data_IF_111074373213
#
_entry.id   IF_111074373213
#
_cell.length_a   1.000
_cell.length_b   1.000
_cell.length_c   1.000
_cell.angle_alpha   90.00
_cell.angle_beta   90.00
_cell.angle_gamma   90.00
#
_symmetry.space_group_name_H-M   'P 1'
#
loop_
_entity.id
_entity.type
_entity.pdbx_description
1 polymer ?
#
# COMPACT_ATOMS: atom_id res chain seq x y z
N UNK A 1 28.71 -47.39 -6.63
CA UNK A 1 28.76 -46.07 -4.99
C UNK A 1 29.39 -44.58 -5.97
N UNK A 2 28.47 -43.67 -6.42
CA UNK A 2 29.00 -42.54 -7.38
C UNK A 2 29.16 -41.30 -6.22
N UNK A 3 30.24 -41.11 -6.61
CA UNK A 3 31.53 -39.73 -6.16
C UNK A 3 30.79 -38.32 -6.08
N UNK A 4 30.88 -38.15 -5.09
CA UNK A 4 30.55 -36.79 -4.59
C UNK A 4 30.56 -35.74 -5.45
N UNK A 5 31.85 -35.99 -6.31
CA UNK A 5 32.03 -35.08 -7.90
C UNK A 5 31.03 -35.17 -8.71
N UNK A 6 30.77 -36.71 -9.07
CA UNK A 6 29.28 -37.31 -9.91
C UNK A 6 27.96 -36.46 -9.57
N UNK A 7 27.50 -36.40 -8.74
CA UNK A 7 26.25 -35.94 -7.80
C UNK A 7 26.51 -34.31 -8.05
N UNK A 8 27.46 -33.77 -7.59
CA UNK A 8 27.55 -31.94 -8.41
C UNK A 8 27.28 -32.20 -10.23
N UNK A 9 27.95 -32.73 -10.62
CA UNK A 9 28.20 -32.32 -12.13
C UNK A 9 26.60 -32.50 -12.58
N UNK A 10 26.18 -33.98 -11.83
CA UNK A 10 25.01 -33.99 -11.59
C UNK A 10 23.64 -32.43 -11.69
N UNK A 11 23.97 -32.63 -10.64
CA UNK A 11 23.05 -31.02 -10.41
C UNK A 11 23.30 -29.92 -11.08
N UNK A 12 24.58 -29.07 -11.34
CA UNK A 12 24.61 -28.18 -12.24
C UNK A 12 23.68 -28.43 -13.41
N UNK A 13 24.08 -29.45 -14.45
CA UNK A 13 23.74 -30.39 -15.83
C UNK A 13 22.08 -30.00 -15.19
N UNK A 14 21.20 -30.59 -14.46
CA UNK A 14 20.08 -30.29 -14.33
C UNK A 14 19.19 -28.66 -13.94
N UNK A 15 20.68 -28.03 -13.16
CA UNK A 15 19.82 -26.62 -13.25
C UNK A 15 20.09 -25.50 -14.97
N UNK A 16 21.51 -26.06 -15.42
CA UNK A 16 21.61 -25.77 -16.57
C UNK A 16 20.60 -25.67 -18.04
N UNK A 17 19.90 -27.28 -17.50
CA UNK A 17 18.78 -27.38 -18.21
C UNK A 17 17.53 -26.13 -18.03
N UNK A 18 17.50 -25.50 -17.10
CA UNK A 18 16.57 -24.95 -17.07
C UNK A 18 16.96 -23.94 -16.75
N UNK A 19 17.58 -23.28 -17.79
CA UNK A 19 17.73 -22.33 -18.21
C UNK A 19 19.04 -21.46 -17.61
N UNK A 20 19.40 -21.76 -16.34
CA UNK A 20 20.67 -20.82 -15.68
C UNK A 20 22.09 -21.02 -16.09
N UNK A 21 22.60 -19.83 -16.31
CA UNK A 21 24.19 -19.94 -16.89
C UNK A 21 25.06 -20.41 -16.36
N UNK A 22 24.65 -19.95 -14.38
CA UNK A 22 25.50 -20.05 -13.79
C UNK A 22 25.12 -21.13 -12.10
N UNK A 23 25.33 -22.29 -12.93
CA UNK A 23 24.70 -23.10 -11.85
C UNK A 23 25.54 -23.18 -10.41
N UNK A 24 26.60 -22.72 -10.41
CA UNK A 24 27.21 -22.90 -8.69
C UNK A 24 26.61 -21.48 -8.10
N UNK A 25 25.94 -20.27 -8.85
CA UNK A 25 25.58 -19.35 -8.04
C UNK A 25 24.31 -19.78 -7.49
N UNK A 26 23.50 -20.00 -8.35
CA UNK A 26 21.77 -21.48 -8.24
C UNK A 26 22.13 -22.20 -6.81
N UNK A 27 23.37 -23.02 -6.87
CA UNK A 27 23.71 -23.69 -5.72
C UNK A 27 24.23 -22.75 -4.62
N UNK A 28 24.73 -21.71 -4.20
CA UNK A 28 25.36 -20.83 -3.57
C UNK A 28 24.22 -20.72 -2.89
N UNK A 29 22.84 -19.58 -3.06
CA UNK A 29 21.81 -18.98 -3.26
C UNK A 29 20.88 -19.81 -2.57
N UNK A 30 20.97 -20.91 -2.80
CA UNK A 30 19.82 -22.36 -2.19
C UNK A 30 20.14 -22.78 -1.09
N UNK A 31 21.97 -22.93 -0.88
CA UNK A 31 22.84 -22.88 0.53
C UNK A 31 22.25 -21.88 1.19
N UNK A 32 22.54 -21.12 1.07
CA UNK A 32 22.50 -20.01 1.68
C UNK A 32 21.13 -19.63 2.54
N UNK A 33 19.64 -19.90 1.48
CA UNK A 33 18.50 -19.86 2.07
C UNK A 33 18.18 -21.02 3.03
N UNK A 34 18.91 -22.35 2.58
CA UNK A 34 19.18 -23.77 3.43
C UNK A 34 19.58 -23.71 4.74
N UNK A 35 20.53 -22.80 4.78
CA UNK A 35 21.25 -22.49 6.27
C UNK A 35 20.87 -21.35 6.84
N UNK A 36 20.06 -20.38 6.46
CA UNK A 36 19.18 -19.37 7.30
C UNK A 36 18.77 -20.24 8.45
N UNK A 37 19.07 -19.31 9.47
CA UNK A 37 18.47 -19.27 11.36
C UNK A 37 17.04 -19.67 10.88
N UNK A 38 16.37 -18.56 10.07
CA UNK A 38 14.97 -18.81 10.42
C UNK A 38 14.28 -20.25 9.63
N UNK A 39 15.43 -20.25 7.92
CA UNK A 39 14.49 -21.61 7.42
C UNK A 39 15.23 -22.93 7.95
N UNK A 40 16.22 -22.63 9.03
CA UNK A 40 16.29 -24.12 9.79
C UNK A 40 15.46 -24.18 11.05
N UNK A 41 14.88 -23.30 11.44
CA UNK A 41 13.68 -22.96 12.60
C UNK A 41 12.43 -23.48 12.15
N UNK A 42 12.52 -23.40 10.94
CA UNK A 42 10.78 -23.80 10.47
C UNK A 42 10.26 -25.42 10.87
N UNK A 43 9.19 -24.93 11.34
CA UNK A 43 8.19 -26.31 11.76
C UNK A 43 8.41 -27.54 10.83
N UNK A 44 7.92 -29.02 10.73
CA UNK A 44 8.15 -30.00 9.71
C UNK A 44 7.24 -29.50 8.67
N UNK A 45 5.96 -29.41 8.86
CA UNK A 45 5.10 -28.51 8.19
C UNK A 45 5.88 -27.89 6.93
N UNK A 46 6.55 -26.56 7.52
CA UNK A 46 6.67 -25.52 6.83
C UNK A 46 8.14 -25.77 6.17
N UNK A 47 9.21 -26.79 6.74
CA UNK A 47 9.83 -27.31 5.90
C UNK A 47 9.46 -27.84 4.44
N UNK A 48 8.47 -29.11 4.59
CA UNK A 48 8.13 -29.95 3.58
C UNK A 48 7.42 -29.08 2.44
N UNK A 49 6.50 -28.02 2.69
CA UNK A 49 5.85 -26.96 1.74
C UNK A 49 7.00 -25.96 1.15
N UNK A 50 8.31 -25.68 1.89
CA UNK A 50 9.35 -25.26 0.82
C UNK A 50 9.92 -26.09 0.26
N UNK A 51 10.32 -27.17 0.55
CA UNK A 51 10.82 -27.95 -0.04
C UNK A 51 10.45 -28.58 -1.32
N UNK A 52 9.12 -28.31 -1.33
CA UNK A 52 8.21 -29.01 -2.40
C UNK A 52 7.90 -27.33 -3.89
N UNK A 53 8.16 -26.34 -2.78
CA UNK A 53 8.11 -24.60 -3.64
C UNK A 53 9.29 -24.20 -4.23
N UNK A 54 10.26 -24.36 -3.38
CA UNK A 54 11.68 -24.12 -3.97
C UNK A 54 11.76 -25.01 -5.52
N UNK A 55 11.70 -26.23 -5.75
CA UNK A 55 11.62 -26.71 -7.49
C UNK A 55 10.94 -26.46 -8.32
N UNK A 56 9.67 -25.93 -7.85
CA UNK A 56 8.78 -24.93 -8.81
C UNK A 56 8.88 -23.67 -9.21
N UNK A 57 9.42 -22.74 -7.90
CA UNK A 57 9.79 -21.63 -8.51
C UNK A 57 11.34 -21.15 -9.47
N UNK A 58 12.24 -22.78 -8.83
CA UNK A 58 13.54 -22.50 -9.72
C UNK A 58 12.61 -23.24 -11.50
N UNK A 59 12.49 -23.89 -11.74
CA UNK A 59 10.70 -24.27 -13.35
C UNK A 59 10.84 -22.86 -13.64
N UNK A 60 10.05 -22.15 -12.72
CA UNK A 60 9.65 -20.77 -13.79
C UNK A 60 10.59 -19.72 -13.85
N UNK A 61 11.21 -19.86 -12.92
CA UNK A 61 12.30 -18.26 -12.92
C UNK A 61 13.44 -18.82 -13.87
N UNK A 62 13.65 -20.37 -14.50
CA UNK A 62 14.68 -20.53 -15.89
C UNK A 62 14.19 -20.06 -16.86
N UNK A 63 12.52 -19.58 -17.10
CA UNK A 63 12.28 -19.33 -18.57
C UNK A 63 12.32 -17.66 -18.33
N UNK A 64 12.72 -16.91 -17.19
CA UNK A 64 12.57 -15.49 -16.93
C UNK A 64 14.47 -15.10 -18.23
N UNK A 65 14.29 -13.69 -18.55
CA UNK A 65 15.32 -13.27 -19.02
C UNK A 65 16.51 -13.76 -18.11
N UNK A 66 16.29 -12.70 -16.60
CA UNK A 66 17.42 -12.65 -16.11
C UNK A 66 17.22 -13.79 -14.82
N UNK A 67 17.56 -14.57 -14.48
CA UNK A 67 17.05 -16.23 -14.12
C UNK A 67 17.62 -15.72 -12.57
N UNK A 68 18.76 -15.44 -12.28
CA UNK A 68 19.83 -15.44 -11.16
C UNK A 68 19.27 -14.07 -10.45
N UNK A 69 19.03 -12.99 -11.15
CA UNK A 69 18.43 -11.90 -10.37
C UNK A 69 16.91 -12.18 -9.66
N UNK A 70 16.25 -12.62 -10.53
CA UNK A 70 14.81 -13.04 -10.28
C UNK A 70 14.99 -14.10 -8.87
N UNK A 71 16.00 -14.98 -8.79
CA UNK A 71 15.54 -15.95 -8.24
C UNK A 71 16.45 -15.21 -6.76
N UNK A 72 17.36 -14.38 -6.73
CA UNK A 72 17.89 -13.51 -5.60
C UNK A 72 16.53 -13.14 -4.57
N UNK A 73 15.52 -12.21 -6.02
CA UNK A 73 14.70 -11.44 -5.67
C UNK A 73 13.26 -12.08 -4.51
N UNK A 74 13.15 -13.34 -5.18
CA UNK A 74 11.70 -14.68 -5.01
C UNK A 74 12.46 -15.23 -3.31
N UNK A 75 13.88 -15.30 -3.32
CA UNK A 75 14.80 -15.60 -2.17
C UNK A 75 14.44 -14.71 -1.06
N UNK A 76 14.63 -13.42 -1.10
CA UNK A 76 14.24 -12.50 0.15
C UNK A 76 12.97 -12.46 0.25
N UNK A 77 11.89 -13.02 -0.75
CA UNK A 77 10.71 -12.98 -0.57
C UNK A 77 10.00 -14.12 0.33
N UNK A 78 10.69 -14.96 -0.36
CA UNK A 78 10.69 -16.79 0.68
C UNK A 78 11.28 -16.15 2.10
N UNK A 79 12.07 -15.71 2.28
CA UNK A 79 12.71 -15.31 3.77
C UNK A 79 11.87 -14.63 4.75
N UNK A 80 11.17 -13.84 3.64
CA UNK A 80 10.06 -13.06 5.14
C UNK A 80 8.90 -13.17 5.46
N UNK A 81 8.26 -14.38 4.20
CA UNK A 81 7.15 -15.24 4.27
C UNK A 81 7.15 -16.68 5.14
N UNK A 82 7.96 -17.32 5.11
CA UNK A 82 8.80 -18.36 5.46
C UNK A 82 7.95 -18.79 7.04
N UNK A 83 7.78 -17.97 7.79
CA UNK A 83 7.42 -18.45 9.52
C UNK A 83 6.20 -18.36 9.31
N UNK A 84 5.53 -17.80 8.44
CA UNK A 84 4.00 -17.88 8.39
C UNK A 84 3.58 -19.05 6.63
N UNK A 85 3.44 -20.44 7.25
CA UNK A 85 2.97 -21.24 6.57
C UNK A 85 1.98 -21.58 5.84
N UNK A 86 1.28 -20.66 6.19
CA UNK A 86 -0.35 -20.10 5.20
C UNK A 86 0.03 -20.10 3.93
N UNK A 87 1.19 -18.49 4.09
CA UNK A 87 1.20 -18.07 2.08
C UNK A 87 2.55 -19.02 1.34
N UNK A 88 2.96 -20.27 2.03
CA UNK A 88 3.70 -21.15 1.44
C UNK A 88 3.12 -22.52 0.75
N UNK A 89 1.70 -22.12 1.77
CA UNK A 89 0.63 -23.49 0.99
C UNK A 89 -0.13 -22.73 -0.03
N UNK A 90 -0.68 -21.47 0.21
CA UNK A 90 -1.22 -20.39 -0.80
C UNK A 90 -0.69 -20.73 -2.33
N UNK A 91 0.99 -20.26 -2.32
CA UNK A 91 1.77 -20.47 -2.98
C UNK A 91 1.56 -22.46 -3.66
N UNK A 92 1.73 -23.06 -2.53
CA UNK A 92 1.74 -24.37 -3.51
C UNK A 92 0.64 -25.14 -3.99
N UNK A 93 -0.63 -24.43 -3.16
CA UNK A 93 -1.98 -24.83 -3.87
C UNK A 93 -2.30 -24.22 -5.45
N UNK A 94 -1.52 -22.88 -5.59
CA UNK A 94 -1.86 -22.08 -6.22
C UNK A 94 -0.63 -21.52 -7.48
N UNK A 95 -0.59 -22.37 -8.78
CA UNK A 95 0.93 -22.80 -9.44
C UNK A 95 0.31 -21.42 -10.23
N UNK A 96 -0.24 -20.73 -10.47
CA UNK A 96 -0.80 -19.33 -11.14
C UNK A 96 -0.10 -18.18 -10.79
N UNK A 97 -0.21 -18.18 -9.13
CA UNK A 97 0.31 -17.32 -8.09
C UNK A 97 1.56 -17.53 -8.44
N UNK A 98 2.18 -18.73 -8.17
CA UNK A 98 3.87 -18.62 -8.70
C UNK A 98 4.07 -17.93 -9.81
N UNK A 99 3.73 -18.25 -11.06
CA UNK A 99 3.99 -17.35 -12.41
C UNK A 99 3.97 -16.29 -12.38
N UNK A 100 2.82 -15.44 -11.62
CA UNK A 100 2.43 -14.53 -12.04
C UNK A 100 3.32 -13.70 -10.67
N UNK A 101 3.92 -14.22 -9.31
CA UNK A 101 4.55 -13.85 -8.60
C UNK A 101 6.06 -13.50 -9.32
N UNK A 102 6.38 -14.81 -10.21
CA UNK A 102 7.65 -14.83 -11.08
C UNK A 102 7.70 -13.75 -11.66
N UNK A 103 7.05 -13.58 -12.67
CA UNK A 103 6.55 -12.47 -13.55
C UNK A 103 6.54 -11.30 -13.15
N UNK A 104 5.99 -10.43 -11.86
CA UNK A 104 6.32 -9.36 -11.58
C UNK A 104 7.69 -9.28 -10.96
N UNK A 105 8.31 -10.24 -10.10
CA UNK A 105 9.67 -9.91 -9.63
C UNK A 105 10.42 -9.68 -10.21
N UNK A 106 10.50 -10.59 -11.61
CA UNK A 106 11.68 -10.28 -12.99
C UNK A 106 11.40 -9.25 -13.70
N UNK A 107 9.87 -8.83 -13.55
CA UNK A 107 10.03 -7.04 -14.14
C UNK A 107 10.32 -6.21 -13.50
N UNK A 108 10.31 -5.89 -12.21
CA UNK A 108 10.76 -4.99 -10.74
C UNK A 108 11.47 -5.57 -9.78
N UNK A 109 12.36 -4.80 -9.22
CA UNK A 109 13.22 -4.72 -8.49
C UNK A 109 12.03 -4.52 -7.18
N UNK A 110 11.47 -3.34 -7.61
CA UNK A 110 10.14 -2.76 -6.41
C UNK A 110 9.18 -3.51 -6.25
N UNK A 111 8.76 -4.07 -7.05
CA UNK A 111 7.65 -4.96 -7.53
C UNK A 111 8.06 -6.01 -6.07
N UNK A 112 9.09 -6.65 -6.44
CA UNK A 112 9.39 -7.74 -5.49
C UNK A 112 9.88 -6.94 -4.42
N UNK A 113 10.58 -6.52 -3.63
CA UNK A 113 10.17 -5.38 -2.38
C UNK A 113 9.35 -4.89 -2.18
N UNK A 114 8.20 -5.06 -2.80
CA UNK A 114 6.89 -4.35 -2.36
C UNK A 114 6.19 -5.38 -1.92
N UNK A 115 5.88 -6.27 -2.79
CA UNK A 115 5.54 -8.24 -2.44
C UNK A 115 6.03 -8.38 -0.83
N UNK A 116 7.48 -8.61 -0.90
CA UNK A 116 7.89 -8.97 0.59
C UNK A 116 7.53 -8.30 1.62
N UNK A 117 7.64 -6.84 1.52
CA UNK A 117 6.62 -6.30 2.87
C UNK A 117 5.42 -6.31 2.99
N UNK A 118 4.76 -6.27 1.90
CA UNK A 118 3.41 -6.60 2.05
C UNK A 118 2.86 -8.21 1.79
N UNK A 119 3.04 -9.18 2.38
CA UNK A 119 2.31 -10.54 2.19
C UNK A 119 1.20 -11.24 1.89
N UNK A 120 0.39 -10.07 2.77
CA UNK A 120 -1.09 -10.24 2.30
C UNK A 120 -1.58 -10.07 0.80
N UNK A 121 -0.69 -9.18 0.22
CA UNK A 121 -0.83 -9.28 -1.52
C UNK A 121 -0.87 -10.45 -2.15
N UNK A 122 -0.23 -11.28 -1.38
CA UNK A 122 -0.20 -12.76 -2.54
C UNK A 122 -1.25 -13.44 -2.82
N UNK A 123 -2.33 -12.60 -2.39
CA UNK A 123 -3.35 -13.57 -2.03
C UNK A 123 -3.95 -12.30 -3.55
N UNK A 124 -4.05 -11.63 -3.61
CA UNK A 124 -4.15 -10.47 -5.49
C UNK A 124 -3.53 -11.67 -6.51
N UNK A 125 -2.59 -12.16 -6.30
CA UNK A 125 -2.08 -12.86 -7.32
C UNK A 125 -2.81 -14.18 -7.21
N UNK A 126 -3.83 -14.65 -6.60
CA UNK A 126 -4.99 -15.64 -7.05
C UNK A 126 -6.12 -15.36 -8.22
N UNK A 127 -6.56 -13.83 -8.13
CA UNK A 127 -7.34 -13.34 -9.21
C UNK A 127 -6.63 -12.62 -10.56
N UNK A 128 -6.00 -13.45 -11.38
CA UNK A 128 -5.30 -12.51 -12.53
C UNK A 128 -6.35 -11.17 -13.42
N UNK A 129 -7.29 -11.33 -13.62
CA UNK A 129 -7.92 -10.68 -14.22
C UNK A 129 -8.17 -9.42 -13.35
N UNK A 130 -8.26 -9.05 -12.48
CA UNK A 130 -7.95 -8.17 -11.30
C UNK A 130 -6.82 -7.66 -11.35
N UNK A 131 -5.61 -8.21 -11.26
CA UNK A 131 -4.36 -7.76 -10.80
C UNK A 131 -3.73 -7.19 -11.73
N UNK A 132 -4.59 -7.39 -13.07
CA UNK A 132 -3.58 -6.39 -14.22
C UNK A 132 -4.78 -5.40 -14.72
N UNK A 133 -5.84 -5.45 -14.38
CA UNK A 133 -7.31 -4.13 -14.41
C UNK A 133 -7.25 -3.19 -13.22
N UNK A 134 -6.67 -2.60 -13.18
CA UNK A 134 -6.84 -1.15 -12.09
C UNK A 134 -8.35 -1.09 -12.06
N UNK A 135 -9.30 -0.63 -10.94
CA UNK A 135 -10.57 -0.70 -10.67
C UNK A 135 -10.68 0.81 -11.98
N UNK A 136 -11.90 1.51 -12.44
CA UNK A 136 -12.22 2.94 -12.30
C UNK A 136 -12.45 3.51 -10.91
N UNK A 137 -12.62 4.79 -10.45
CA UNK A 137 -12.38 5.60 -9.56
C UNK A 137 -13.91 5.66 -8.44
N UNK A 138 -15.02 5.06 -9.61
CA UNK A 138 -16.36 4.74 -8.74
C UNK A 138 -16.09 4.01 -7.94
N UNK A 139 -15.60 2.70 -8.30
CA UNK A 139 -15.50 1.47 -7.84
C UNK A 139 -15.04 1.09 -6.84
N UNK A 140 -13.57 2.09 -7.32
CA UNK A 140 -12.46 2.18 -6.04
C UNK A 140 -13.44 2.68 -4.73
N UNK A 141 -13.76 4.06 -4.77
CA UNK A 141 -14.45 4.44 -3.42
C UNK A 141 -15.51 3.52 -3.27
N UNK A 142 -16.58 3.20 -3.59
CA UNK A 142 -17.61 2.40 -3.48
C UNK A 142 -16.48 0.89 -2.80
N UNK A 143 -15.30 0.70 -3.30
CA UNK A 143 -14.87 -0.81 -2.61
C UNK A 143 -14.30 -0.57 -1.68
N UNK A 144 -14.27 0.67 -1.06
CA UNK A 144 -13.24 0.97 0.28
C UNK A 144 -14.77 1.60 1.25
N UNK A 145 -15.36 1.76 0.79
CA UNK A 145 -16.63 2.52 1.77
C UNK A 145 -17.10 0.80 2.34
N UNK A 146 -17.48 0.46 1.40
CA UNK A 146 -17.27 -1.13 1.48
C UNK A 146 -16.63 -2.25 2.77
N UNK A 147 -15.70 -2.08 2.38
CA UNK A 147 -14.38 -2.61 3.58
C UNK A 147 -14.80 -1.79 4.84
N UNK A 148 -14.58 -0.45 4.76
CA UNK A 148 -15.09 0.02 6.14
C UNK A 148 -16.09 -0.33 6.69
N UNK A 149 -17.10 -0.40 5.93
CA UNK A 149 -18.33 -0.12 6.64
C UNK A 149 -18.64 -2.26 7.26
N UNK A 150 -17.56 -2.83 7.16
CA UNK A 150 -17.86 -3.79 7.86
C UNK A 150 -16.54 -3.49 9.12
N UNK A 151 -16.26 -3.03 9.38
CA UNK A 151 -15.27 -2.77 10.37
C UNK A 151 -16.22 -2.03 11.39
N UNK A 152 -16.00 -2.38 12.84
CA UNK A 152 -16.96 -1.29 13.86
C UNK A 152 -16.28 -0.24 13.65
N UNK A 153 -17.27 0.89 14.17
CA UNK A 153 -16.76 2.05 14.27
C UNK A 153 -16.47 2.96 15.15
N UNK A 154 -15.98 2.22 16.37
CA UNK A 154 -15.14 2.40 17.27
C UNK A 154 -13.49 1.60 17.04
N UNK A 155 -13.76 1.21 16.38
CA UNK A 155 -12.08 0.65 16.10
C UNK A 155 -11.60 1.57 14.71
N UNK A 156 -10.73 2.52 15.52
CA UNK A 156 -10.33 3.38 14.20
C UNK A 156 -8.76 2.47 14.36
N UNK A 157 -8.14 2.09 14.63
CA UNK A 157 -6.56 1.38 14.54
C UNK A 157 -7.04 0.35 13.21
N UNK A 158 -8.15 -0.48 13.19
CA UNK A 158 -8.16 -1.52 12.22
C UNK A 158 -8.89 -0.97 10.97
N UNK A 159 -9.62 0.34 11.03
CA UNK A 159 -10.19 0.89 9.91
C UNK A 159 -8.76 1.37 9.55
N UNK A 160 -7.84 2.39 10.15
CA UNK A 160 -6.50 2.85 9.09
C UNK A 160 -5.83 1.15 9.14
N UNK A 161 -5.80 0.08 9.14
CA UNK A 161 -5.32 -0.85 8.61
C UNK A 161 -5.78 -1.29 7.33
N UNK A 162 -6.88 -1.51 7.57
CA UNK A 162 -7.93 -1.33 6.05
C UNK A 162 -7.57 -0.63 5.00
N UNK A 163 -7.51 0.80 5.26
CA UNK A 163 -7.31 2.17 4.10
C UNK A 163 -5.58 1.56 3.97
N UNK A 164 -4.77 1.24 4.79
CA UNK A 164 -3.39 1.01 4.44
C UNK A 164 -3.78 -0.14 3.82
N UNK A 165 -4.26 -1.22 3.68
CA UNK A 165 -4.04 -2.84 2.77
C UNK A 165 -5.37 -2.22 1.90
N UNK A 166 -6.03 -1.68 1.70
CA UNK A 166 -7.01 -0.76 0.19
C UNK A 166 -5.91 -0.06 -0.31
N UNK A 167 -5.10 1.03 -0.09
CA UNK A 167 -3.68 1.23 -0.72
C UNK A 167 -2.74 0.64 -1.61
N UNK A 168 -2.46 -0.26 -0.55
CA UNK A 168 -1.22 -1.27 -1.42
C UNK A 168 -2.22 -2.49 -2.31
N UNK A 169 -3.61 -2.80 -2.29
CA UNK A 169 -3.71 -3.97 -3.37
C UNK A 169 -4.18 -2.97 -4.55
N UNK A 170 -4.64 -1.42 -4.45
CA UNK A 170 -4.88 -0.98 -5.79
C UNK A 170 -3.60 -0.71 -6.42
N UNK A 171 -2.44 -0.49 -5.66
CA UNK A 171 -0.87 0.14 -5.72
C UNK A 171 -0.15 -0.56 -7.05
N UNK A 172 -0.68 -2.08 -6.27
CA UNK A 172 0.03 -3.66 -6.62
C UNK A 172 -0.90 -3.56 -8.19
N UNK A 173 -1.87 -3.36 -8.24
CA UNK A 173 -3.08 -3.93 -9.21
C UNK A 173 -2.31 -2.44 -10.56
N UNK A 174 -1.77 -1.36 -10.54
CA UNK A 174 -1.40 0.06 -11.04
C UNK A 174 -0.10 -0.82 -11.95
N UNK A 175 0.68 -1.33 -10.63
CA UNK A 175 2.01 -1.73 -10.77
C UNK A 175 2.24 -2.84 -11.73
N UNK A 176 1.05 -3.82 -11.70
CA UNK A 176 1.58 -5.11 -12.30
C UNK A 176 1.08 -4.72 -13.98
N UNK A 177 -0.32 -3.50 -14.02
CA UNK A 177 -0.53 -3.14 -15.11
C UNK A 177 0.12 -2.74 -15.82
N UNK A 178 1.11 -1.83 -15.40
CA UNK A 178 2.31 -1.00 -15.45
C UNK A 178 3.51 -1.35 -16.38
N UNK A 179 3.96 -2.36 -15.67
CA UNK A 179 5.37 -3.39 -16.26
C UNK A 179 4.94 -4.12 -17.00
N UNK A 180 3.43 -4.38 -17.08
CA UNK A 180 2.85 -5.66 -18.50
C UNK A 180 2.84 -5.37 -19.54
N UNK A 181 2.51 -3.39 -19.71
CA UNK A 181 2.41 -2.76 -20.76
C UNK A 181 0.43 -2.69 -20.76
N UNK A 182 -0.23 -3.05 -19.98
CA UNK A 182 -1.53 -2.84 -20.35
C UNK A 182 -2.20 -1.74 -19.68
N UNK A 183 -1.62 -0.77 -19.15
CA UNK A 183 -1.72 0.58 -18.65
C UNK A 183 -0.69 1.14 -19.52
N UNK A 184 -1.33 2.50 -20.40
CA UNK A 184 -0.37 3.37 -20.77
C UNK A 184 0.49 4.08 -19.55
N UNK A 185 1.50 4.52 -19.89
CA UNK A 185 2.32 5.32 -18.73
C UNK A 185 1.63 6.34 -17.83
N UNK A 186 1.13 7.46 -18.99
CA UNK A 186 0.14 8.28 -18.83
C UNK A 186 -0.76 8.51 -17.56
N UNK A 187 -1.42 6.88 -17.64
CA UNK A 187 -2.40 6.75 -16.88
C UNK A 187 -2.22 5.94 -15.53
N UNK A 188 -0.74 5.67 -15.30
CA UNK A 188 0.01 5.42 -13.77
C UNK A 188 -0.38 6.28 -12.81
N UNK A 189 0.20 7.62 -13.08
CA UNK A 189 0.06 8.68 -12.04
C UNK A 189 -1.65 9.31 -12.29
N UNK A 190 -2.75 9.19 -12.93
CA UNK A 190 -3.89 9.27 -12.88
C UNK A 190 -4.51 8.32 -11.70
N UNK A 191 -4.13 6.92 -12.07
CA UNK A 191 -4.65 6.07 -11.46
C UNK A 191 -4.11 6.17 -9.58
N UNK A 192 -2.77 6.75 -9.14
CA UNK A 192 -2.15 6.77 -8.33
C UNK A 192 -2.98 7.85 -7.16
N UNK A 193 -2.75 9.46 -8.22
CA UNK A 193 -4.07 9.77 -7.65
C UNK A 193 -5.46 10.11 -7.39
N UNK A 194 -6.16 9.13 -8.21
CA UNK A 194 -7.59 8.61 -7.93
C UNK A 194 -7.57 7.89 -6.37
N UNK A 195 -6.15 6.50 -6.73
CA UNK A 195 -6.43 6.08 -4.98
C UNK A 195 -6.47 6.83 -3.62
N UNK A 196 -5.23 7.49 -3.88
CA UNK A 196 -4.98 8.66 -2.98
C UNK A 196 -6.11 9.77 -2.73
N UNK A 197 -6.79 10.27 -3.51
CA UNK A 197 -7.67 11.27 -3.32
C UNK A 197 -9.16 10.04 -2.85
N UNK A 198 -9.37 9.26 -3.09
CA UNK A 198 -10.82 8.30 -2.47
C UNK A 198 -10.10 7.88 -1.00
N UNK A 199 -8.79 7.46 -1.04
CA UNK A 199 -8.45 7.37 0.45
C UNK A 199 -8.68 8.73 1.69
N UNK A 200 -8.38 9.86 0.77
CA UNK A 200 -8.42 11.03 1.32
C UNK A 200 -9.60 11.69 1.76
N UNK A 201 -10.37 11.54 0.85
CA UNK A 201 -12.43 11.59 0.59
C UNK A 201 -12.41 10.86 2.55
N UNK A 202 -12.41 9.43 2.61
CA UNK A 202 -12.71 8.75 3.64
C UNK A 202 -12.00 9.31 4.64
N UNK A 203 -10.90 9.32 4.40
CA UNK A 203 -10.20 9.59 6.21
C UNK A 203 -10.75 11.11 6.48
N UNK A 204 -11.07 11.85 5.84
CA UNK A 204 -11.89 13.15 6.10
C UNK A 204 -13.27 13.00 6.53
N UNK A 205 -14.31 12.17 5.99
CA UNK A 205 -14.96 11.11 6.47
C UNK A 205 -14.96 10.61 7.78
N UNK A 206 -13.86 9.87 7.82
CA UNK A 206 -13.89 8.95 9.24
C UNK A 206 -13.16 10.11 10.54
N UNK A 207 -12.56 10.94 10.23
CA UNK A 207 -12.22 12.07 11.29
C UNK A 207 -13.08 13.01 12.01
N UNK A 208 -14.34 13.18 10.98
CA UNK A 208 -15.23 13.75 10.94
C UNK A 208 -16.56 13.24 11.48
N UNK A 209 -16.64 12.15 11.72
CA UNK A 209 -18.01 11.21 12.24
C UNK A 209 -17.20 10.85 13.70
N UNK A 210 -16.01 11.05 14.10
CA UNK A 210 -15.59 10.66 15.25
C UNK A 210 -15.39 12.20 15.84
N UNK A 211 -15.29 13.42 15.34
CA UNK A 211 -14.91 14.15 15.91
C UNK A 211 -16.48 15.09 16.23
N UNK A 212 -17.74 14.75 15.20
CA UNK A 212 -19.45 14.98 15.59
C UNK A 212 -19.63 14.40 16.68
N UNK A 213 -19.37 13.11 16.69
CA UNK A 213 -19.67 12.67 17.75
C UNK A 213 -19.49 12.88 19.11
N UNK A 214 -18.06 13.29 19.39
CA UNK A 214 -17.36 13.63 20.80
C UNK A 214 -17.67 15.13 20.85
N UNK A 215 -18.11 16.06 19.91
CA UNK A 215 -17.91 17.22 20.08
C UNK A 215 -18.88 18.13 19.55
N UNK A 216 -19.90 17.63 18.96
CA UNK A 216 -21.02 17.59 18.10
C UNK A 216 -20.79 18.48 16.86
N UNK A 217 -21.70 19.62 16.01
CA UNK A 217 -21.82 19.54 14.92
C UNK A 217 -20.98 20.90 14.71
N UNK A 218 -19.69 21.77 13.95
CA UNK A 218 -19.16 22.94 13.61
C UNK A 218 -20.34 23.98 12.88
N UNK A 219 -20.50 24.84 13.15
CA UNK A 219 -20.74 26.10 12.28
C UNK A 219 -20.29 26.63 11.47
N UNK A 220 -20.49 26.58 10.49
CA UNK A 220 -19.78 27.24 9.11
C UNK A 220 -20.45 28.41 8.14
N UNK A 221 -20.08 29.36 8.03
CA UNK A 221 -20.77 29.92 6.62
C UNK A 221 -19.78 30.05 5.61
N UNK A 222 -20.37 30.16 4.42
CA UNK A 222 -19.75 30.99 3.19
C UNK A 222 -20.40 32.10 2.61
N UNK A 223 -20.13 33.24 2.88
CA UNK A 223 -20.70 34.64 2.81
C UNK A 223 -21.95 34.32 3.64
N UNK A 224 -22.87 34.69 3.46
CA UNK A 224 -24.49 34.44 3.78
C UNK A 224 -25.06 33.27 3.74
N UNK A 225 -24.63 32.22 3.70
CA UNK A 225 -25.15 30.82 3.56
C UNK A 225 -24.41 29.99 3.95
N UNK A 226 -24.74 29.16 5.44
CA UNK A 226 -24.81 28.12 5.84
C UNK A 226 -23.99 26.87 5.45
N UNK A 227 -22.85 26.39 5.51
CA UNK A 227 -22.16 25.35 4.72
C UNK A 227 -22.29 24.04 5.93
N UNK A 228 -22.92 22.84 5.05
CA UNK A 228 -22.41 21.55 5.31
C UNK A 228 -21.81 21.04 6.28
N UNK A 229 -20.49 21.08 5.83
CA UNK A 229 -19.33 20.76 6.48
C UNK A 229 -18.01 21.74 6.76
N UNK A 230 -18.39 22.42 5.85
CA UNK A 230 -17.19 23.79 5.91
C UNK A 230 -15.68 23.45 6.31
N UNK A 231 -15.14 22.30 5.66
CA UNK A 231 -13.78 22.03 5.49
C UNK A 231 -13.62 21.30 4.22
N UNK A 232 -12.28 22.06 4.19
CA UNK A 232 -11.83 21.86 2.36
C UNK A 232 -10.07 21.52 2.52
N UNK A 233 -9.45 20.18 1.93
CA UNK A 233 -8.27 20.35 1.86
C UNK A 233 -8.34 20.22 0.21
N UNK A 234 -6.92 21.14 0.16
CA UNK A 234 -6.30 21.66 -1.23
C UNK A 234 -4.71 20.31 -1.38
N UNK A 235 -4.86 19.75 -2.67
CA UNK A 235 -3.67 19.10 -2.91
C UNK A 235 -2.89 20.49 -3.82
N UNK A 236 -1.49 20.23 -3.37
CA UNK A 236 -0.44 21.02 -4.37
C UNK A 236 0.07 19.94 -4.53
N UNK A 237 1.40 20.47 -5.37
CA UNK A 237 2.34 19.57 -5.63
C UNK A 237 1.94 18.18 -6.65
N UNK A 238 2.55 17.40 -6.88
CA UNK A 238 2.08 15.88 -7.99
C UNK A 238 0.74 15.08 -7.45
N UNK A 239 0.44 15.63 -6.47
CA UNK A 239 -1.12 15.08 -6.39
C UNK A 239 -2.25 16.26 -6.85
N UNK A 240 -1.53 17.53 -6.74
CA UNK A 240 -2.46 18.65 -7.46
C UNK A 240 -2.43 18.70 -8.95
N UNK A 241 -1.56 18.55 -9.24
CA UNK A 241 -1.44 18.02 -10.64
C UNK A 241 -1.37 16.70 -11.47
N UNK A 242 -1.57 15.73 -10.59
CA UNK A 242 -2.01 14.54 -11.47
C UNK A 242 -1.05 13.50 -11.43
N UNK A 243 0.18 14.45 -10.79
CA UNK A 243 1.31 13.59 -10.73
C UNK A 243 1.78 12.61 -10.56
N UNK A 244 1.34 11.61 -9.46
CA UNK A 244 1.42 11.41 -7.76
C UNK A 244 2.42 9.68 -8.59
N UNK A 245 3.63 9.69 -8.21
CA UNK A 245 4.44 8.78 -8.37
C UNK A 245 3.86 7.28 -7.21
N UNK A 246 4.79 6.07 -7.43
CA UNK A 246 4.23 5.32 -6.45
C UNK A 246 4.26 5.22 -4.90
N UNK A 247 5.64 6.32 -4.34
CA UNK A 247 6.22 6.57 -3.17
C UNK A 247 6.36 8.12 -3.02
N UNK A 248 5.13 8.91 -3.50
CA UNK A 248 4.71 10.34 -3.50
C UNK A 248 4.53 10.21 -2.21
N UNK A 249 4.81 11.51 -1.40
CA UNK A 249 3.70 12.38 -0.25
C UNK A 249 2.89 12.81 -0.90
N UNK A 250 2.02 13.42 0.11
CA UNK A 250 0.94 14.38 -0.34
C UNK A 250 1.65 15.50 0.37
N UNK A 251 1.26 16.97 -1.10
CA UNK A 251 0.73 18.22 -0.35
C UNK A 251 -0.19 18.44 0.02
N UNK A 252 -0.42 18.94 1.50
CA UNK A 252 -1.63 19.37 1.32
C UNK A 252 -2.08 20.81 2.25
N UNK A 253 -3.44 21.34 1.84
CA UNK A 253 -3.57 22.74 2.88
C UNK A 253 -4.73 22.52 3.22
N UNK A 254 -4.95 22.94 4.28
CA UNK A 254 -6.32 22.66 5.23
C UNK A 254 -7.38 23.80 5.43
N UNK A 255 -8.55 23.90 4.97
CA UNK A 255 -9.14 25.13 5.00
C UNK A 255 -10.49 24.83 5.98
N UNK A 256 -11.01 26.20 6.03
CA UNK A 256 -12.32 25.79 7.12
C UNK A 256 -12.65 27.21 6.72
N UNK A 257 -14.55 27.11 6.89
CA UNK A 257 -15.16 27.92 7.53
C UNK A 257 -15.91 28.36 8.25
N UNK A 258 -16.14 28.23 9.65
CA UNK A 258 -16.12 28.21 10.77
C UNK A 258 -16.55 29.26 11.42
N UNK A 259 -17.34 29.92 11.98
CA UNK A 259 -18.04 31.08 12.38
C UNK A 259 -17.18 31.56 13.56
N UNK A 260 -16.57 30.72 14.47
CA UNK A 260 -15.82 31.02 15.98
C UNK A 260 -17.16 30.84 16.70
N UNK A 261 -18.08 30.62 16.55
CA UNK A 261 -19.13 30.02 17.05
C UNK A 261 -18.68 28.50 17.82
N UNK A 262 -19.86 28.02 19.00
CA UNK A 262 -19.62 26.94 19.56
C UNK A 262 -20.15 25.63 18.85
N UNK A 263 -19.99 24.33 18.40
CA UNK A 263 -20.53 23.40 17.88
C UNK A 263 -21.99 22.71 18.66
N UNK A 264 -22.84 22.75 18.20
CA UNK A 264 -24.08 22.15 18.60
C UNK A 264 -24.21 20.72 18.36
N UNK A 265 -25.59 20.34 19.30
CA UNK A 265 -25.91 18.81 19.63
C UNK A 265 -24.91 18.21 20.87
N UNK A 266 -23.79 18.65 21.99
CA UNK A 266 -23.40 18.06 22.80
C UNK A 266 -23.34 18.99 24.17
N UNK A 267 -23.76 18.46 25.30
CA UNK A 267 -23.49 19.37 26.60
C UNK A 267 -21.97 20.06 26.50
N UNK A 268 -21.22 19.70 26.14
CA UNK A 268 -19.84 20.81 26.16
C UNK A 268 -19.39 20.38 24.51
N UNK A 269 -19.77 21.72 23.93
CA UNK A 269 -19.63 22.58 22.51
C UNK A 269 -17.84 23.06 22.52
N UNK A 270 -17.73 22.88 21.26
CA UNK A 270 -16.00 23.31 21.35
C UNK A 270 -16.09 24.33 20.29
N UNK A 271 -14.92 25.49 20.47
CA UNK A 271 -15.23 26.25 19.39
C UNK A 271 -14.65 26.02 17.85
N UNK A 272 -15.74 26.27 17.05
CA UNK A 272 -15.28 25.45 15.26
C UNK A 272 -14.35 26.22 15.28
N UNK A 273 -13.41 26.82 15.16
CA UNK A 273 -11.96 27.09 14.52
C UNK A 273 -11.04 25.97 15.71
N UNK A 274 -11.17 25.75 16.78
CA UNK A 274 -10.97 24.51 17.32
C UNK A 274 -11.24 23.12 17.54
N UNK A 275 -12.59 22.96 16.79
CA UNK A 275 -13.14 21.74 15.85
C UNK A 275 -12.24 21.41 14.70
N UNK A 276 -12.02 22.77 13.37
CA UNK A 276 -11.58 22.15 12.59
C UNK A 276 -9.61 21.85 13.09
N UNK A 277 -9.19 22.43 13.78
CA UNK A 277 -7.65 22.50 13.83
C UNK A 277 -7.78 20.70 14.63
N UNK A 278 -8.65 20.26 15.45
CA UNK A 278 -8.37 19.02 15.55
C UNK A 278 -8.81 18.19 14.47
N UNK A 279 -9.78 18.78 13.71
CA UNK A 279 -10.16 17.54 12.32
C UNK A 279 -8.89 17.30 11.62
N UNK A 280 -7.78 18.45 11.31
CA UNK A 280 -6.83 18.34 10.57
C UNK A 280 -6.19 17.62 10.89
N UNK A 281 -5.65 17.75 12.85
CA UNK A 281 -4.91 16.52 13.40
C UNK A 281 -5.30 15.24 13.01
N UNK A 282 -6.52 14.92 13.07
CA UNK A 282 -7.24 13.50 13.05
C UNK A 282 -6.59 13.01 11.81
N UNK A 283 -7.19 13.60 10.91
CA UNK A 283 -7.03 13.57 9.34
C UNK A 283 -5.18 13.20 9.24
N UNK A 284 -4.68 13.64 9.62
CA UNK A 284 -3.09 13.76 9.61
C UNK A 284 -2.58 12.56 10.27
N UNK A 285 -3.43 12.29 11.80
CA UNK A 285 -3.11 10.88 12.52
C UNK A 285 -3.00 9.74 11.45
N UNK A 286 -4.47 9.69 11.27
CA UNK A 286 -5.13 8.94 10.22
C UNK A 286 -4.44 8.42 9.10
N UNK A 287 -4.14 9.38 8.27
CA UNK A 287 -2.94 9.02 7.18
C UNK A 287 -1.61 8.20 7.61
N UNK A 288 -1.03 8.97 8.77
CA UNK A 288 0.37 9.00 9.13
C UNK A 288 1.14 7.79 9.77
N UNK A 289 -0.84 7.53 10.28
CA UNK A 289 -0.52 6.44 11.62
C UNK A 289 0.60 5.01 10.90
N UNK A 290 1.48 4.03 11.67
CA UNK A 290 2.18 2.68 11.40
C UNK A 290 0.95 2.33 11.37
N UNK A 291 0.65 0.82 11.26
CA UNK A 291 0.22 -0.36 11.19
C UNK A 291 0.86 -1.19 10.86
N UNK A 292 0.24 -2.77 11.05
CA UNK A 292 1.03 -3.77 10.47
C UNK A 292 0.92 -3.47 8.75
N UNK A 293 -0.11 -2.97 8.50
CA UNK A 293 -0.28 -3.12 7.05
C UNK A 293 0.69 -1.78 6.40
N UNK A 294 1.35 -0.97 7.45
CA UNK A 294 2.13 0.21 7.17
C UNK A 294 1.51 1.48 7.62
N UNK A 295 2.18 2.42 6.86
CA UNK A 295 1.09 3.92 6.86
C UNK A 295 0.49 3.91 5.56
N UNK A 296 -0.85 5.00 5.36
CA UNK A 296 -1.41 5.35 4.12
C UNK A 296 -0.54 6.08 3.59
N UNK A 297 -0.34 7.52 3.89
CA UNK A 297 0.60 8.38 3.35
C UNK A 297 1.51 8.86 4.09
N UNK A 298 2.69 9.54 3.88
CA UNK A 298 3.44 10.46 4.46
C UNK A 298 2.81 11.66 3.72
N UNK A 299 2.61 12.73 4.57
CA UNK A 299 2.08 14.24 4.81
C UNK A 299 3.00 15.41 4.40
N UNK A 300 3.02 16.32 3.56
CA UNK A 300 4.35 17.43 3.26
C UNK A 300 2.88 18.65 3.49
N UNK A 301 2.92 19.43 4.97
CA UNK A 301 1.88 20.35 5.67
C UNK A 301 2.80 22.21 4.82
N UNK A 302 4.06 22.12 4.10
CA UNK A 302 4.68 23.50 4.31
C UNK A 302 3.95 24.22 3.39
N UNK A 303 2.95 23.88 2.73
CA UNK A 303 2.92 24.69 1.72
C UNK A 303 1.36 25.35 2.38
N UNK A 304 1.36 25.25 3.29
CA UNK A 304 0.21 26.16 3.88
C UNK A 304 0.86 27.56 4.64
N UNK A 305 -0.20 28.49 5.03
CA UNK A 305 0.20 29.93 4.52
C UNK A 305 0.93 29.72 5.92
N UNK A 306 2.07 30.61 6.56
CA UNK A 306 3.14 30.90 7.28
C UNK A 306 4.38 29.54 7.44
N UNK A 307 4.19 28.72 6.36
CA UNK A 307 4.41 27.60 6.53
C UNK A 307 4.70 26.53 7.85
N UNK A 308 5.74 25.72 8.21
CA UNK A 308 5.58 25.41 9.27
C UNK A 308 5.08 25.56 10.48
N UNK A 309 5.64 27.28 10.66
CA UNK A 309 5.06 27.97 11.71
C UNK A 309 3.68 28.25 11.63
N UNK A 310 2.97 28.23 10.89
CA UNK A 310 1.40 28.89 10.23
C UNK A 310 0.47 27.61 11.42
N UNK A 311 -0.72 28.21 11.18
CA UNK A 311 -1.88 27.20 11.88
C UNK A 311 -2.07 26.20 11.05
N UNK A 312 -2.48 25.16 11.80
CA UNK A 312 -2.47 23.57 10.72
C UNK A 312 -3.74 24.12 9.77
N UNK A 313 -4.83 24.69 10.14
CA UNK A 313 -6.15 24.66 9.15
C UNK A 313 -6.28 26.35 9.30
N UNK A 314 -6.22 26.91 7.98
CA UNK A 314 -6.20 28.05 8.11
C UNK A 314 -8.03 28.65 7.78
N UNK A 315 -8.52 29.86 8.08
CA UNK A 315 -10.03 30.13 8.01
C UNK A 315 -9.76 30.46 6.13
N UNK A 316 -10.89 30.40 5.05
CA UNK A 316 -10.97 30.46 3.81
C UNK A 316 -10.56 32.00 3.78
N UNK A 317 -10.95 32.85 4.28
CA UNK A 317 -11.05 34.64 3.96
C UNK A 317 -9.58 34.44 4.52
N UNK A 318 -9.25 34.30 5.54
CA UNK A 318 -7.56 34.80 6.02
C UNK A 318 -6.39 34.09 4.26
N UNK A 319 -6.49 33.25 4.19
CA UNK A 319 -6.19 32.03 3.04
C UNK A 319 -6.20 33.45 1.34
N UNK A 320 -7.31 33.54 1.35
CA UNK A 320 -7.75 34.63 0.69
C UNK A 320 -7.13 35.57 0.24
N UNK A 321 -6.51 36.21 2.06
CA UNK A 321 -5.97 37.80 1.68
C UNK A 321 -4.27 37.40 1.75
N UNK A 322 -4.21 35.71 1.83
CA UNK A 322 -2.50 35.35 1.70
C UNK A 322 -2.35 35.37 0.60
N UNK A 323 -3.26 34.91 -0.19
CA UNK A 323 -2.60 34.26 -1.61
C UNK A 323 -2.45 35.83 -2.58
N UNK A 324 -3.53 37.14 -1.97
CA UNK A 324 -3.00 38.46 -2.93
C UNK A 324 -2.60 39.67 -1.90
#
# INVERSE_FOLDING_TARGET
>A
RSTPKTHRRQRQMCIRDRGYDRPDEVIRLLTYLKNDPETRALSPLGRRRLDKLVPRFLKEIGTCENPLITLHRIIDLIKTIERRTSYLALLLENPTAISHLVKLSAASPWLASFLARHPVLLDELLDPPTLYLPPEKSEMKNALRRRLDQVPIDDLEYQIEQLCIFKQINVLRVAAADVTGTLPLMRVSDYLSEIAESILSEVVELAWNHLVSKHGTPICRSGDKYCEKGFVVIAYGKLGGLELGYGSDLDLVFLHAGTGEQTRGKDRGIDSAQFFNRLGQRVIHILTSHTRAGKAYEIDMRLRPSGSSGILVSHIEAFGTYQF
#
